data_IF_848392194326
#
_entry.id   IF_848392194326
#
_cell.length_a   1.000
_cell.length_b   1.000
_cell.length_c   1.000
_cell.angle_alpha   90.00
_cell.angle_beta   90.00
_cell.angle_gamma   90.00
#
_symmetry.space_group_name_H-M   'P 1'
#
loop_
_entity.id
_entity.type
_entity.pdbx_description
1 polymer ?
#
# COMPACT_ATOMS: atom_id res chain seq x y z
N UNK A 1 -5.61 -1.57 8.05
CA UNK A 1 -6.10 -1.53 7.53
C UNK A 1 -7.59 -1.43 7.39
N UNK A 2 -8.03 -0.36 6.82
CA UNK A 2 -9.52 -0.54 6.32
C UNK A 2 -10.34 -1.14 5.63
N UNK A 3 -10.19 -2.60 5.64
CA UNK A 3 -11.03 -2.92 4.83
C UNK A 3 -11.90 -4.13 5.36
N UNK A 4 -12.97 -4.80 4.41
CA UNK A 4 -13.90 -5.70 4.73
C UNK A 4 -12.74 -6.86 4.78
N UNK A 5 -13.14 -8.24 6.26
CA UNK A 5 -13.13 -9.13 6.03
C UNK A 5 -13.82 -10.06 6.00
N UNK A 6 -13.86 -10.78 4.99
CA UNK A 6 -14.83 -12.50 4.52
C UNK A 6 -14.15 -13.55 5.17
N UNK A 7 -15.01 -14.47 5.85
CA UNK A 7 -14.76 -15.73 6.12
C UNK A 7 -13.65 -16.42 5.70
N UNK A 8 -13.85 -16.54 4.47
CA UNK A 8 -12.94 -17.34 4.07
C UNK A 8 -11.53 -16.86 3.62
N UNK A 9 -11.41 -15.59 3.80
CA UNK A 9 -9.69 -15.13 4.03
C UNK A 9 -9.08 -14.61 5.12
N UNK A 10 -10.09 -15.22 6.63
CA UNK A 10 -9.51 -15.46 7.49
C UNK A 10 -9.47 -17.14 7.76
N UNK A 11 -9.79 -17.70 7.15
CA UNK A 11 -9.51 -19.43 7.49
C UNK A 11 -10.44 -20.22 6.49
N UNK A 12 -9.76 -20.28 4.88
CA UNK A 12 -10.18 -21.11 4.12
C UNK A 12 -10.85 -22.40 4.55
N UNK A 13 -9.91 -23.08 4.86
CA UNK A 13 -9.72 -24.36 5.46
C UNK A 13 -11.03 -24.49 6.49
N UNK A 14 -11.65 -24.02 7.15
CA UNK A 14 -12.55 -24.11 8.17
C UNK A 14 -13.82 -23.53 7.64
N UNK A 15 -14.13 -22.65 6.52
CA UNK A 15 -14.79 -21.89 5.43
C UNK A 15 -15.27 -21.89 4.16
N UNK A 16 -14.33 -23.15 3.63
CA UNK A 16 -14.36 -22.85 2.48
C UNK A 16 -14.93 -21.79 1.69
N UNK A 17 -15.87 -22.04 0.86
CA UNK A 17 -15.84 -21.05 -0.01
C UNK A 17 -17.15 -19.29 0.44
N UNK A 18 -16.99 -19.58 1.79
CA UNK A 18 -18.07 -18.61 2.91
C UNK A 18 -17.76 -17.37 2.33
N UNK A 19 -18.04 -16.49 1.71
CA UNK A 19 -17.81 -14.91 1.37
C UNK A 19 -18.52 -14.06 2.81
N UNK A 20 -19.22 -14.32 3.46
CA UNK A 20 -19.87 -14.00 4.68
C UNK A 20 -18.83 -12.60 5.05
N UNK A 21 -19.39 -11.50 5.42
CA UNK A 21 -18.10 -10.59 6.00
C UNK A 21 -18.49 -11.19 7.69
N UNK A 22 -17.11 -11.11 7.68
CA UNK A 22 -16.86 -11.82 9.03
C UNK A 22 -16.59 -9.84 9.89
N UNK A 23 -16.27 -9.04 9.26
CA UNK A 23 -16.34 -7.38 9.64
C UNK A 23 -15.98 -6.41 8.89
N UNK A 24 -16.40 -5.03 9.11
CA UNK A 24 -16.16 -4.45 7.58
C UNK A 24 -15.30 -3.32 8.58
N UNK A 25 -15.03 -2.69 7.16
CA UNK A 25 -13.55 -1.60 7.10
C UNK A 25 -14.01 -0.44 7.87
N UNK A 26 -15.32 -0.08 7.26
CA UNK A 26 -15.90 0.94 7.62
C UNK A 26 -15.94 1.41 9.07
N UNK A 27 -16.17 2.59 9.87
CA UNK A 27 -16.18 2.80 11.29
C UNK A 27 -17.77 3.81 10.89
N UNK A 28 -18.15 4.02 12.43
CA UNK A 28 -18.95 5.09 12.74
C UNK A 28 -18.04 6.17 12.88
N UNK A 29 -18.73 7.17 13.07
CA UNK A 29 -18.42 8.63 13.67
C UNK A 29 -17.38 7.95 14.39
N UNK A 30 -18.18 7.72 15.56
CA UNK A 30 -17.57 7.74 16.72
C UNK A 30 -16.53 7.04 16.97
N UNK A 31 -16.36 5.82 16.58
CA UNK A 31 -15.40 4.98 16.33
C UNK A 31 -13.90 5.45 15.53
N UNK A 32 -14.38 6.22 14.67
CA UNK A 32 -13.66 7.21 13.84
C UNK A 32 -12.61 8.18 14.87
N UNK A 33 -13.71 8.66 15.88
CA UNK A 33 -13.02 9.60 17.18
C UNK A 33 -12.24 8.91 17.82
N UNK A 34 -12.32 7.89 18.18
CA UNK A 34 -12.07 6.66 18.76
C UNK A 34 -10.38 6.56 18.12
N UNK A 35 -10.91 6.15 17.06
CA UNK A 35 -9.46 6.07 16.47
C UNK A 35 -8.41 7.12 15.74
N UNK A 36 -9.01 8.39 16.46
CA UNK A 36 -7.75 9.60 16.21
C UNK A 36 -7.50 9.83 17.69
N UNK A 37 -7.98 9.58 18.26
CA UNK A 37 -7.57 10.20 19.59
C UNK A 37 -6.40 8.80 20.16
N UNK A 38 -6.92 7.72 19.64
CA UNK A 38 -6.03 6.35 20.17
C UNK A 38 -4.67 6.85 19.66
N UNK A 39 -4.35 7.25 18.03
CA UNK A 39 -3.31 7.18 16.85
C UNK A 39 -2.26 8.12 17.30
N UNK A 40 -3.22 9.74 17.56
CA UNK A 40 -2.30 10.46 18.43
C UNK A 40 -1.80 10.28 19.65
N UNK A 41 -2.27 9.76 20.39
CA UNK A 41 -2.08 9.46 21.58
C UNK A 41 -1.07 8.33 22.02
N UNK A 42 -1.21 7.02 21.45
CA UNK A 42 -0.30 5.95 21.51
C UNK A 42 0.94 5.88 20.81
N UNK A 43 0.80 6.54 19.18
CA UNK A 43 1.34 6.29 17.87
C UNK A 43 2.12 7.43 17.71
N UNK A 44 1.59 8.57 17.67
CA UNK A 44 2.40 9.88 17.04
C UNK A 44 3.12 10.92 17.48
N UNK A 45 3.31 10.22 18.67
CA UNK A 45 4.22 10.66 19.98
C UNK A 45 5.24 9.94 20.27
N UNK A 46 5.39 8.53 19.13
CA UNK A 46 6.52 8.00 19.31
C UNK A 46 7.76 8.11 18.60
N UNK A 47 8.65 8.44 19.09
CA UNK A 47 9.96 9.15 18.45
C UNK A 47 10.46 8.47 17.18
N UNK A 48 9.93 7.01 17.05
CA UNK A 48 9.82 6.13 15.82
C UNK A 48 9.12 6.59 14.37
N UNK A 49 7.92 6.78 15.00
CA UNK A 49 6.53 7.26 14.16
C UNK A 49 7.14 8.43 13.10
N UNK A 50 6.87 7.10 11.73
CA UNK A 50 7.30 7.85 10.76
C UNK A 50 6.51 9.66 10.31
N UNK A 51 7.27 10.83 10.20
CA UNK A 51 6.87 11.86 9.63
C UNK A 51 7.67 12.42 8.48
N UNK A 52 6.77 13.16 7.83
CA UNK A 52 7.24 14.06 7.09
C UNK A 52 7.16 15.57 7.00
N UNK A 53 7.95 16.10 7.24
CA UNK A 53 8.19 17.22 7.38
C UNK A 53 7.44 17.80 8.78
N UNK A 54 8.17 17.19 9.80
CA UNK A 54 7.01 17.12 10.98
C UNK A 54 5.64 16.90 11.16
N UNK A 55 4.70 16.75 10.00
CA UNK A 55 3.50 16.10 9.89
C UNK A 55 3.85 14.36 9.98
N UNK A 56 2.85 13.20 11.33
CA UNK A 56 2.85 12.40 11.19
C UNK A 56 2.05 11.93 9.89
N UNK A 57 2.36 10.94 8.88
CA UNK A 57 2.06 9.89 7.92
C UNK A 57 1.11 8.71 8.56
N UNK A 58 -0.37 8.96 8.16
CA UNK A 58 -1.70 8.10 8.35
C UNK A 58 -1.79 7.73 6.90
N UNK A 59 -1.91 6.49 6.73
CA UNK A 59 -2.21 5.48 4.84
C UNK A 59 -3.34 4.88 5.71
N UNK A 60 -4.24 5.21 4.66
CA UNK A 60 -5.34 4.54 4.61
C UNK A 60 -5.60 3.56 3.69
N UNK A 61 -6.00 2.65 3.84
CA UNK A 61 -5.93 1.62 2.87
C UNK A 61 -6.85 1.27 2.14
N UNK A 62 -8.25 1.37 1.97
CA UNK A 62 -9.33 1.12 1.05
C UNK A 62 -10.32 3.13 1.52
N UNK A 63 -9.96 3.44 0.16
CA UNK A 63 -10.83 4.46 0.01
C UNK A 63 -12.57 4.38 -0.34
N UNK A 64 -13.36 3.54 -0.49
CA UNK A 64 -14.15 3.24 -0.34
C UNK A 64 -14.71 2.86 0.55
N UNK A 65 -14.29 2.07 1.46
CA UNK A 65 -14.44 2.06 3.40
C UNK A 65 -14.00 3.22 3.70
N UNK A 66 -13.28 3.91 3.38
CA UNK A 66 -13.39 5.09 4.37
C UNK A 66 -14.37 6.46 3.65
N UNK A 67 -15.27 6.48 2.62
CA UNK A 67 -16.04 7.13 2.16
C UNK A 67 -17.37 6.43 2.85
N UNK A 68 -17.44 5.36 3.05
CA UNK A 68 -18.83 4.03 3.59
C UNK A 68 -19.09 4.49 4.86
N UNK A 69 -17.95 4.74 5.58
CA UNK A 69 -18.12 5.54 6.92
C UNK A 69 -18.57 6.88 7.37
N UNK A 70 -18.70 7.30 6.16
CA UNK A 70 -19.18 8.88 6.28
C UNK A 70 -20.71 8.93 4.93
N UNK A 71 -21.26 7.99 5.03
CA UNK A 71 -22.72 7.92 3.93
C UNK A 71 -21.93 7.57 2.46
N UNK A 72 -21.05 7.69 1.99
CA UNK A 72 -20.55 7.51 0.54
C UNK A 72 -20.06 9.11 0.44
N UNK A 73 -19.98 9.93 1.11
CA UNK A 73 -20.43 11.48 0.81
C UNK A 73 -18.67 11.99 0.85
N UNK A 74 -17.97 12.36 -0.27
CA UNK A 74 -16.61 12.94 -0.02
C UNK A 74 -16.70 14.00 1.08
N UNK A 75 -17.99 15.24 0.72
CA UNK A 75 -18.03 16.70 1.62
C UNK A 75 -17.51 15.98 3.27
N UNK A 76 -18.64 14.77 3.66
CA UNK A 76 -18.66 14.67 5.07
C UNK A 76 -17.34 13.82 5.19
N UNK A 77 -16.87 13.09 4.27
CA UNK A 77 -15.48 12.33 4.27
C UNK A 77 -14.42 13.81 4.79
N UNK A 78 -14.45 14.54 4.06
CA UNK A 78 -13.62 15.27 4.20
C UNK A 78 -13.53 16.32 5.29
N UNK A 79 -14.69 16.55 5.70
CA UNK A 79 -15.08 17.05 7.15
C UNK A 79 -14.66 16.28 8.33
N UNK A 80 -14.71 14.80 8.17
CA UNK A 80 -13.87 14.20 9.45
C UNK A 80 -12.64 13.85 9.61
N UNK A 81 -11.65 14.47 8.47
CA UNK A 81 -10.40 14.70 7.78
C UNK A 81 -9.87 15.89 8.63
N UNK A 82 -10.62 16.99 8.50
CA UNK A 82 -10.63 17.89 8.74
C UNK A 82 -10.52 18.09 10.21
N UNK A 83 -11.96 17.19 11.14
CA UNK A 83 -11.44 16.97 12.08
C UNK A 83 -10.29 16.44 12.88
N UNK A 84 -9.73 15.23 11.82
CA UNK A 84 -8.72 14.63 12.38
C UNK A 84 -7.47 15.63 12.23
N UNK A 85 -7.29 16.38 11.06
CA UNK A 85 -6.24 17.18 11.07
C UNK A 85 -6.13 18.51 12.32
N UNK A 86 -7.34 18.72 12.67
CA UNK A 86 -7.54 19.56 13.73
C UNK A 86 -6.89 19.12 14.93
N UNK A 87 -7.15 17.80 15.15
CA UNK A 87 -6.63 17.55 16.52
C UNK A 87 -5.38 17.13 16.37
N UNK A 88 -4.61 16.56 15.04
CA UNK A 88 -3.47 16.51 15.31
C UNK A 88 -2.57 18.06 15.48
N UNK A 89 -2.75 19.28 15.23
CA UNK A 89 -2.36 19.90 15.10
C UNK A 89 -2.56 20.67 16.55
N UNK A 90 -3.90 20.38 17.25
CA UNK A 90 -4.10 20.19 19.37
C UNK A 90 -3.07 19.87 19.92
N UNK A 91 -2.34 18.71 19.11
CA UNK A 91 -1.30 17.67 19.92
C UNK A 91 0.01 18.02 19.82
N UNK A 92 0.42 19.42 18.84
CA UNK A 92 1.40 20.18 18.75
C UNK A 92 2.20 19.39 17.43
N UNK A 93 1.62 18.75 16.70
CA UNK A 93 2.15 18.86 15.26
C UNK A 93 2.01 19.63 14.39
N UNK A 94 2.05 20.17 12.97
CA UNK A 94 2.13 21.05 12.07
C UNK A 94 1.04 20.78 11.27
N UNK A 95 0.44 19.60 10.93
CA UNK A 95 -0.20 18.77 10.37
C UNK A 95 -0.41 17.58 10.33
N UNK A 96 -1.48 16.82 9.65
CA UNK A 96 -1.82 15.52 9.52
C UNK A 96 -1.11 15.30 8.16
N UNK A 97 -0.28 14.74 7.64
CA UNK A 97 -0.19 13.52 6.41
C UNK A 97 -0.80 12.33 5.85
N UNK A 98 -1.74 12.75 5.05
CA UNK A 98 -2.77 11.96 5.17
C UNK A 98 -2.42 11.22 3.77
N UNK A 99 -1.86 9.91 3.88
CA UNK A 99 -1.75 9.12 2.38
C UNK A 99 -3.03 8.40 2.08
N UNK A 100 -2.99 8.09 0.93
CA UNK A 100 -4.40 6.95 0.40
C UNK A 100 -3.71 6.21 -0.49
N UNK A 101 -3.72 4.75 0.14
CA UNK A 101 -3.71 3.72 -1.16
C UNK A 101 -4.26 3.86 -2.17
N UNK A 102 -4.34 3.60 -2.89
CA UNK A 102 -4.54 3.95 -4.80
C UNK A 102 -4.13 3.43 -6.28
N UNK A 103 -4.60 2.69 -6.40
CA UNK A 103 -4.66 1.57 -8.10
C UNK A 103 -5.59 2.08 -9.06
N UNK A 104 -6.43 3.41 -9.05
CA UNK A 104 -7.30 3.59 -9.94
C UNK A 104 -7.00 4.60 -10.54
N UNK A 105 -6.35 4.95 -11.89
CA UNK A 105 -6.11 5.93 -12.50
C UNK A 105 -7.48 6.40 -13.59
N UNK A 106 -8.54 6.38 -13.20
CA UNK A 106 -9.73 7.07 -13.67
C UNK A 106 -9.93 8.46 -12.74
N UNK A 107 -10.26 9.42 -13.51
CA UNK A 107 -10.88 10.89 -13.42
C UNK A 107 -11.47 10.66 -11.89
N UNK A 108 -12.35 10.26 -11.98
CA UNK A 108 -13.32 9.90 -10.29
C UNK A 108 -12.80 9.56 -9.59
N UNK A 109 -11.37 8.82 -9.51
CA UNK A 109 -10.68 8.69 -7.86
C UNK A 109 -9.84 9.77 -7.92
N UNK A 110 -9.04 10.71 -9.06
CA UNK A 110 -8.57 12.11 -8.96
C UNK A 110 -9.44 12.81 -8.25
N UNK A 111 -10.92 13.01 -8.47
CA UNK A 111 -11.78 13.85 -8.31
C UNK A 111 -11.90 13.72 -6.38
N UNK A 112 -12.19 12.26 -6.07
CA UNK A 112 -12.15 11.48 -4.84
C UNK A 112 -11.19 12.02 -3.44
N UNK A 113 -10.06 12.02 -4.10
CA UNK A 113 -8.94 11.86 -3.82
C UNK A 113 -8.39 13.71 -3.23
N UNK A 114 -8.80 14.71 -4.37
CA UNK A 114 -8.54 15.76 -3.87
C UNK A 114 -9.41 16.13 -3.41
N UNK A 115 -11.07 15.96 -2.74
CA UNK A 115 -12.31 16.25 -2.65
C UNK A 115 -11.90 15.64 -0.89
N UNK A 116 -11.43 14.53 -0.85
CA UNK A 116 -11.21 14.23 0.59
C UNK A 116 -9.84 14.42 1.49
N UNK A 117 -9.10 15.42 0.72
CA UNK A 117 -8.10 16.35 0.68
C UNK A 117 -6.70 15.31 1.02
N UNK A 118 -6.43 14.31 0.17
CA UNK A 118 -5.29 13.48 0.45
C UNK A 118 -4.21 14.31 0.18
N UNK A 119 -2.84 14.22 1.00
CA UNK A 119 -1.96 14.72 0.65
C UNK A 119 -0.90 14.15 -0.25
N UNK A 120 -0.69 12.58 0.13
CA UNK A 120 0.05 11.61 -0.59
C UNK A 120 -0.92 10.59 -1.01
N UNK A 121 -0.26 9.90 -2.56
CA UNK A 121 -0.57 8.48 -2.87
C UNK A 121 0.42 7.20 -2.65
N UNK A 122 0.13 6.36 -2.75
CA UNK A 122 1.17 5.35 -2.90
C UNK A 122 -0.13 4.17 -3.34
N UNK A 123 0.43 2.62 -4.31
CA UNK A 123 -0.25 1.68 -4.36
C UNK A 123 0.31 0.37 -3.58
N UNK A 124 -0.83 -0.04 -2.97
CA UNK A 124 -0.72 -1.29 -2.92
C UNK A 124 -0.80 -2.76 -3.74
N UNK A 125 0.90 -3.13 -3.83
CA UNK A 125 1.29 -3.75 -4.90
C UNK A 125 0.46 -3.32 -5.75
N UNK A 126 1.09 -4.28 -7.63
CA UNK A 126 0.55 -3.75 -8.62
C UNK A 126 -1.02 -4.22 -8.97
N UNK A 127 -1.54 -4.64 -8.37
CA UNK A 127 -2.87 -5.15 -8.58
C UNK A 127 -2.78 -6.01 -10.00
N UNK A 128 -4.13 -6.66 -10.34
CA UNK A 128 -3.67 -7.16 -11.99
C UNK A 128 -4.04 -8.82 -11.15
N UNK A 129 -5.06 -9.82 -11.18
CA UNK A 129 -4.77 -11.10 -10.61
C UNK A 129 -4.82 -11.68 -11.94
N UNK A 130 -3.70 -12.20 -12.04
CA UNK A 130 -3.47 -13.11 -13.38
C UNK A 130 -1.64 -13.82 -13.62
N UNK A 131 -2.06 -14.86 -13.98
CA UNK A 131 -0.88 -15.57 -14.36
C UNK A 131 0.15 -15.23 -15.06
N UNK A 132 1.24 -14.83 -14.58
CA UNK A 132 1.81 -13.99 -15.55
C UNK A 132 3.56 -14.28 -15.50
N UNK A 133 4.69 -13.75 -16.03
CA UNK A 133 5.82 -13.57 -15.98
C UNK A 133 6.06 -12.29 -14.96
N UNK A 134 6.48 -12.29 -13.78
CA UNK A 134 7.19 -11.36 -13.24
C UNK A 134 7.56 -9.87 -13.02
N UNK A 135 8.36 -10.15 -14.69
CA UNK A 135 8.60 -8.77 -14.84
C UNK A 135 8.18 -8.15 -15.70
N UNK A 136 6.99 -8.93 -16.70
CA UNK A 136 5.93 -8.25 -17.45
C UNK A 136 4.95 -7.31 -16.60
N UNK A 137 4.58 -8.24 -15.30
CA UNK A 137 3.75 -7.65 -14.27
C UNK A 137 4.50 -6.37 -13.93
N UNK A 138 6.04 -6.09 -13.27
CA UNK A 138 6.58 -5.26 -12.95
C UNK A 138 6.38 -4.40 -13.95
N UNK A 139 6.34 -4.58 -15.21
CA UNK A 139 6.80 -3.26 -15.96
C UNK A 139 5.25 -3.10 -16.12
N UNK A 140 3.89 -3.50 -16.15
CA UNK A 140 3.06 -2.96 -16.09
C UNK A 140 2.59 -1.96 -14.77
N UNK A 141 2.88 -2.35 -13.93
CA UNK A 141 2.75 -1.78 -12.38
C UNK A 141 3.70 -0.54 -12.41
N UNK A 142 4.54 -0.78 -13.21
CA UNK A 142 5.47 0.51 -13.12
C UNK A 142 4.97 1.76 -14.06
N UNK A 143 4.36 1.68 -15.16
CA UNK A 143 3.58 2.31 -16.24
C UNK A 143 2.73 2.74 -15.37
N UNK A 144 1.91 1.70 -14.43
CA UNK A 144 0.30 2.37 -13.57
C UNK A 144 1.44 3.68 -13.03
N UNK A 145 2.35 3.32 -11.88
CA UNK A 145 2.60 4.67 -10.94
C UNK A 145 3.21 5.41 -11.69
N UNK A 146 3.76 5.83 -13.04
CA UNK A 146 3.61 6.41 -13.79
C UNK A 146 2.54 7.80 -14.13
N UNK A 147 1.24 6.57 -14.34
CA UNK A 147 -0.19 6.99 -14.61
C UNK A 147 -0.70 7.70 -13.10
N UNK A 148 -0.24 6.88 -12.36
CA UNK A 148 -0.97 7.39 -10.70
C UNK A 148 -0.36 8.62 -10.19
N UNK A 149 1.20 8.99 -10.59
CA UNK A 149 1.68 10.02 -10.32
C UNK A 149 1.22 11.19 -10.84
N UNK A 150 1.04 11.39 -11.66
CA UNK A 150 0.16 12.31 -12.91
C UNK A 150 -1.13 12.59 -12.77
N UNK A 151 -1.84 11.28 -11.84
CA UNK A 151 -3.20 11.82 -11.78
C UNK A 151 -4.10 13.21 -10.95
N UNK A 152 -2.93 13.32 -10.28
CA UNK A 152 -3.34 14.73 -9.45
C UNK A 152 -1.72 15.29 -8.85
N UNK A 153 -2.43 16.92 -8.72
CA UNK A 153 -1.06 17.68 -7.97
C UNK A 153 -0.73 16.83 -6.95
N UNK A 154 -0.27 15.97 -6.67
CA UNK A 154 0.59 15.56 -5.31
C UNK A 154 1.37 14.31 -4.93
N UNK A 155 2.59 13.95 -4.08
CA UNK A 155 3.41 13.45 -4.19
C UNK A 155 2.65 11.87 -4.10
N UNK A 156 3.52 11.02 -5.39
CA UNK A 156 2.88 9.52 -5.58
C UNK A 156 4.36 9.12 -5.23
N UNK A 157 4.30 8.33 -4.38
CA UNK A 157 5.15 7.08 -3.84
C UNK A 157 5.38 5.96 -4.25
N UNK A 158 6.49 5.24 -5.14
CA UNK A 158 6.21 4.25 -6.04
C UNK A 158 6.01 2.94 -5.17
N UNK A 159 5.40 1.61 -5.68
CA UNK A 159 5.02 0.73 -4.79
C UNK A 159 6.19 -0.26 -5.47
N UNK A 160 6.71 -1.42 -4.92
CA UNK A 160 7.04 -2.46 -5.41
C UNK A 160 6.65 -3.77 -4.76
N UNK A 161 5.75 -4.53 -5.66
CA UNK A 161 5.43 -5.56 -5.15
C UNK A 161 6.50 -7.08 -5.62
N UNK A 162 6.89 -7.85 -4.75
CA UNK A 162 8.20 -8.73 -4.50
C UNK A 162 7.28 -9.68 -4.88
N UNK A 163 5.18 -10.42 -5.45
CA UNK A 163 5.62 -10.78 -6.15
C UNK A 163 3.87 -11.93 -5.91
N UNK A 164 3.06 -12.38 -5.93
CA UNK A 164 1.93 -12.67 -5.59
C UNK A 164 1.61 -14.19 -6.15
N UNK A 165 1.34 -14.87 -5.15
CA UNK A 165 0.51 -16.79 -5.01
C UNK A 165 -0.37 -16.85 -4.02
N UNK A 166 -1.47 -16.70 -4.85
CA UNK A 166 -2.50 -16.83 -3.20
C UNK A 166 -2.82 -18.48 -3.07
N UNK A 167 -2.38 -19.61 -3.55
CA UNK A 167 -2.16 -21.12 -3.65
C UNK A 167 -2.20 -21.58 -2.01
N UNK A 168 -1.39 -20.39 -1.30
CA UNK A 168 -1.08 -20.82 0.01
C UNK A 168 -2.10 -20.82 0.73
N UNK A 169 -3.03 -19.13 0.53
CA UNK A 169 -4.40 -19.16 0.92
C UNK A 169 -5.51 -19.77 0.93
N UNK A 170 -5.48 -20.53 -0.46
CA UNK A 170 -6.69 -21.47 -1.25
C UNK A 170 -6.35 -22.53 -1.77
N UNK A 171 -5.57 -23.71 -0.77
CA UNK A 171 -5.36 -24.76 -1.21
C UNK A 171 -6.46 -25.45 -1.88
N UNK A 172 -7.71 -25.61 -1.57
CA UNK A 172 -8.85 -26.68 -2.08
C UNK A 172 -9.02 -25.63 -3.99
N UNK A 173 -9.12 -25.18 -4.28
CA UNK A 173 -9.41 -23.94 -5.49
C UNK A 173 -8.73 -24.81 -6.49
N UNK A 174 -7.69 -25.61 -6.52
CA UNK A 174 -6.74 -26.51 -7.06
C UNK A 174 -6.30 -25.58 -8.29
N UNK A 175 -6.43 -24.48 -8.75
CA UNK A 175 -5.75 -23.66 -9.37
C UNK A 175 -5.75 -22.55 -8.99
N UNK A 176 -4.56 -22.00 -8.49
CA UNK A 176 -3.98 -20.71 -8.14
C UNK A 176 -4.68 -19.90 -9.88
N UNK A 177 -5.57 -18.90 -9.39
CA UNK A 177 -5.97 -18.07 -10.50
C UNK A 177 -4.71 -16.94 -10.90
N UNK A 178 -4.36 -16.55 -10.14
CA UNK A 178 -2.57 -15.37 -9.62
C UNK A 178 -1.76 -16.22 -8.95
N UNK A 179 -0.95 -16.57 -10.15
CA UNK A 179 0.63 -16.54 -9.52
C UNK A 179 1.86 -15.84 -10.60
N UNK A 180 2.04 -15.37 -9.87
CA UNK A 180 3.40 -14.73 -10.82
C UNK A 180 4.67 -16.09 -11.12
N UNK A 181 5.04 -15.98 -11.85
CA UNK A 181 6.49 -16.50 -12.06
C UNK A 181 7.44 -15.80 -12.61
N UNK A 182 9.05 -16.81 -12.16
CA UNK A 182 10.02 -16.75 -12.17
C UNK A 182 10.37 -14.99 -11.10
N UNK A 183 9.82 -15.41 -10.18
CA UNK A 183 9.92 -14.35 -9.28
C UNK A 183 11.42 -14.42 -8.23
N UNK A 184 12.15 -14.37 -8.75
CA UNK A 184 13.47 -14.04 -8.01
C UNK A 184 14.12 -12.49 -7.54
N UNK A 185 15.06 -12.73 -6.48
CA UNK A 185 15.91 -11.46 -6.07
C UNK A 185 16.35 -10.88 -7.20
N UNK A 186 17.05 -11.19 -8.41
CA UNK A 186 17.16 -10.69 -9.30
C UNK A 186 16.68 -9.85 -9.71
N UNK A 187 15.30 -10.35 -10.26
CA UNK A 187 13.84 -9.99 -11.16
C UNK A 187 13.54 -8.69 -10.01
N UNK A 188 13.05 -8.98 -8.56
CA UNK A 188 12.99 -7.87 -7.52
C UNK A 188 14.09 -6.67 -7.84
N UNK A 189 15.19 -6.75 -7.80
CA UNK A 189 16.01 -5.90 -7.77
C UNK A 189 16.34 -4.76 -8.73
N UNK A 190 15.11 -5.65 -10.49
CA UNK A 190 15.22 -5.03 -11.35
C UNK A 190 14.13 -4.34 -11.31
N UNK A 191 12.94 -4.46 -10.61
CA UNK A 191 12.15 -3.74 -10.71
C UNK A 191 12.39 -2.65 -9.41
N UNK A 192 12.89 -2.61 -8.24
CA UNK A 192 12.72 -1.73 -7.46
C UNK A 192 13.74 -0.96 -7.76
N UNK A 193 14.52 -0.98 -8.94
CA UNK A 193 15.72 0.07 -9.39
C UNK A 193 14.68 0.73 -10.21
N UNK A 194 13.84 0.73 -10.89
CA UNK A 194 12.86 1.59 -11.61
C UNK A 194 11.89 2.34 -10.54
N UNK A 195 11.67 1.80 -9.41
CA UNK A 195 11.25 2.42 -8.32
C UNK A 195 12.03 3.61 -8.51
N UNK A 196 13.66 3.30 -7.64
CA UNK A 196 14.13 4.21 -7.31
C UNK A 196 14.94 5.47 -8.64
N UNK A 197 14.60 4.78 -9.68
CA UNK A 197 15.08 5.97 -10.91
C UNK A 197 13.56 7.08 -10.69
N UNK A 198 12.19 6.92 -10.92
CA UNK A 198 10.99 7.39 -10.59
C UNK A 198 11.31 8.24 -9.49
N UNK A 199 11.71 7.92 -7.72
CA UNK A 199 12.34 8.60 -7.04
C UNK A 199 13.43 9.43 -7.37
N UNK A 200 14.61 9.53 -8.67
CA UNK A 200 15.71 10.08 -8.84
C UNK A 200 14.70 11.30 -9.49
N UNK A 201 13.99 11.06 -10.34
CA UNK A 201 12.78 11.58 -11.85
C UNK A 201 12.01 12.68 -11.03
N UNK A 202 11.99 12.19 -9.85
CA UNK A 202 10.55 13.51 -8.63
C UNK A 202 11.33 14.32 -7.62
N UNK A 203 12.30 14.96 -7.81
CA UNK A 203 13.34 15.31 -6.78
C UNK A 203 12.48 16.77 -5.75
N UNK A 204 11.70 16.95 -6.18
CA UNK A 204 10.19 17.67 -5.53
C UNK A 204 9.29 17.31 -4.53
N UNK A 205 9.83 15.83 -4.19
CA UNK A 205 8.88 14.99 -3.59
C UNK A 205 9.96 13.69 -2.25
N UNK A 206 9.39 13.90 -1.23
CA UNK A 206 9.87 12.97 -0.25
C UNK A 206 10.62 11.12 -1.47
N UNK A 207 11.89 10.90 -1.17
CA UNK A 207 12.34 9.84 -1.88
C UNK A 207 11.81 8.39 -1.25
N UNK A 208 10.70 8.19 -0.78
CA UNK A 208 10.00 7.08 -0.69
C UNK A 208 9.21 5.76 -1.42
N UNK A 209 9.82 4.70 -1.57
CA UNK A 209 9.25 3.19 -1.90
C UNK A 209 8.56 2.39 -0.89
N UNK A 210 7.62 2.37 -1.37
CA UNK A 210 6.68 1.28 -0.48
C UNK A 210 6.86 -0.37 -1.57
N UNK A 211 6.75 -1.14 -0.56
CA UNK A 211 7.43 -2.74 -0.71
C UNK A 211 5.91 -3.67 0.08
N UNK A 212 5.62 -4.03 -1.37
CA UNK A 212 4.35 -5.14 -1.23
C UNK A 212 4.85 -6.54 -0.94
N UNK A 213 5.58 -7.25 0.19
CA UNK A 213 5.45 -7.07 1.05
C UNK A 213 6.26 -7.31 2.23
N UNK A 214 6.47 -7.13 3.46
CA UNK A 214 7.68 -7.29 4.30
C UNK A 214 7.43 -9.01 4.60
N UNK A 215 6.16 -9.35 5.16
CA UNK A 215 5.61 -11.17 5.09
C UNK A 215 4.47 -11.21 5.00
N UNK A 216 3.86 -11.43 4.47
CA UNK A 216 2.94 -11.88 3.40
C UNK A 216 3.30 -13.17 2.57
N UNK A 217 3.49 -14.33 3.96
CA UNK A 217 3.29 -15.39 3.29
C UNK A 217 2.29 -15.86 2.56
N UNK A 218 1.24 -16.13 2.90
CA UNK A 218 0.13 -16.87 2.36
C UNK A 218 -0.31 -16.25 0.53
N UNK A 219 0.09 -14.76 0.27
CA UNK A 219 -0.08 -14.52 -0.69
C UNK A 219 1.56 -14.50 -1.25
N UNK A 220 2.83 -15.09 -0.86
CA UNK A 220 3.87 -15.22 -1.94
C UNK A 220 4.74 -13.89 -1.82
N UNK A 221 4.33 -12.73 -1.21
CA UNK A 221 5.00 -11.61 -1.25
C UNK A 221 6.01 -11.53 0.48
N UNK A 222 6.88 -11.79 -0.27
CA UNK A 222 7.85 -11.34 1.50
C UNK A 222 9.05 -11.26 1.02
N UNK A 223 9.72 -10.43 1.78
CA UNK A 223 11.10 -9.95 1.64
C UNK A 223 11.81 -10.60 2.87
N UNK A 224 11.25 -11.28 3.96
CA UNK A 224 11.68 -11.70 4.99
C UNK A 224 12.38 -13.36 4.20
N UNK A 225 13.57 -13.36 5.17
CA UNK A 225 14.60 -14.95 4.47
C UNK A 225 13.84 -16.08 4.52
N UNK A 226 13.98 -16.80 2.89
CA UNK A 226 13.17 -17.99 2.98
C UNK A 226 14.23 -19.40 1.97
N UNK A 227 14.28 -20.62 2.30
CA UNK A 227 14.70 -21.58 2.17
C UNK A 227 15.34 -21.67 0.45
N UNK A 228 14.74 -20.94 0.16
CA UNK A 228 15.16 -20.61 -1.81
C UNK A 228 16.54 -19.80 -1.76
N UNK A 229 16.18 -18.85 -1.60
CA UNK A 229 16.94 -17.63 -1.95
C UNK A 229 17.85 -16.90 -0.37
N UNK A 230 17.87 -17.87 0.55
CA UNK A 230 18.13 -16.97 1.98
C UNK A 230 17.72 -15.71 2.27
N UNK A 231 18.92 -14.76 2.53
CA UNK A 231 18.65 -13.20 2.13
C UNK A 231 18.63 -12.22 0.78
N UNK A 232 18.66 -12.99 -0.02
CA UNK A 232 18.38 -12.66 -1.41
C UNK A 232 17.69 -11.71 -1.80
N UNK A 233 16.71 -11.71 -1.47
CA UNK A 233 15.10 -10.20 -1.72
C UNK A 233 15.76 -9.07 -0.91
N UNK A 234 16.36 -9.52 0.64
CA UNK A 234 17.03 -8.19 1.81
C UNK A 234 18.43 -8.05 0.99
N UNK A 235 18.68 -8.48 0.38
CA UNK A 235 20.17 -7.91 0.21
C UNK A 235 20.01 -6.88 -1.72
N UNK A 236 19.06 -7.54 -2.18
CA UNK A 236 18.44 -6.46 -3.53
C UNK A 236 17.54 -5.19 -3.22
N UNK A 237 17.23 -5.20 -1.63
CA UNK A 237 17.24 -3.81 -0.96
C UNK A 237 18.35 -2.95 -1.06
N UNK A 238 19.11 -3.98 -0.28
CA UNK A 238 20.54 -2.92 0.43
C UNK A 238 21.05 -2.63 -0.58
N UNK A 239 20.91 -3.43 -1.46
CA UNK A 239 22.57 -3.17 -2.79
C UNK A 239 22.41 -2.60 -3.75
N UNK A 240 20.53 -2.70 -4.12
CA UNK A 240 19.57 -1.15 -5.04
C UNK A 240 19.53 0.72 -4.14
N UNK A 241 19.33 0.41 -3.03
CA UNK A 241 19.32 1.80 -2.55
C UNK A 241 20.83 2.11 -1.97
N UNK A 242 21.72 0.96 -2.44
CA UNK A 242 23.02 1.43 -1.85
C UNK A 242 23.82 1.82 -3.12
N UNK A 243 22.98 1.84 -4.45
CA UNK A 243 23.87 2.10 -5.98
C UNK A 243 24.73 1.01 -6.30
N UNK A 244 24.65 -0.10 -5.75
CA UNK A 244 25.21 -1.57 -6.37
C UNK A 244 24.20 -1.75 -6.78
N UNK A 245 23.59 -1.74 -7.82
CA UNK A 245 22.78 -2.15 -8.89
C UNK A 245 23.24 -2.99 -10.09
N UNK A 246 24.35 -3.03 -10.68
CA UNK A 246 25.31 -3.24 -11.31
C UNK A 246 25.54 -4.53 -11.23
N UNK A 247 25.26 -5.47 -9.99
CA UNK A 247 25.61 -6.84 -10.12
C UNK A 247 24.46 -7.51 -10.17
N UNK A 248 23.18 -7.14 -10.75
CA UNK A 248 21.73 -8.03 -10.93
C UNK A 248 21.35 -7.61 -12.85
N UNK A 249 22.88 -6.82 -13.18
CA UNK A 249 22.24 -6.50 -14.52
C UNK A 249 23.00 -8.00 -15.53
N UNK A 250 23.77 -8.74 -15.03
CA UNK A 250 23.89 -9.87 -15.65
C UNK A 250 23.07 -11.12 -15.87
#
# INVERSE_FOLDING_TARGET
ANHTVARNYWNCHRYGDDTSTLWRGAVDEENFRKVVDRVIKQYFSQPNYFKIDGCPVFAIFSMDELLASFGGSVERTHEAIEYFRSKVREAGFPDLCLQMMNNDTREVAAERLEGIGVDCTTQYGWGTARREDYLRWAKEGYEATERLGALIDKPHFPSVSIGWDDTPRFPAKGKADVVHYNVTPQAFAMALQRAKEYCDAHPEQPRIITIYAFNEWVEGAYLLPDMRYGFGYLEAVRDVLSGKYDRYRK
#
